data_IF_991005837164
#
_entry.id   IF_991005837164
#
_cell.length_a   1.000
_cell.length_b   1.000
_cell.length_c   1.000
_cell.angle_alpha   90.00
_cell.angle_beta   90.00
_cell.angle_gamma   90.00
#
_symmetry.space_group_name_H-M   'P 1'
#
loop_
_entity.id
_entity.type
_entity.pdbx_description
1 polymer ?
#
# COMPACT_ATOMS: atom_id res chain seq x y z
N UNK A 1 -0.35 -20.14 -17.39
CA UNK A 1 -0.30 -21.76 -16.67
C UNK A 1 -0.52 -21.54 -15.26
N UNK A 2 -1.55 -22.62 -15.27
CA UNK A 2 -2.52 -23.10 -13.52
C UNK A 2 -1.30 -22.49 -12.70
N UNK A 3 -1.49 -21.90 -11.08
CA UNK A 3 -0.44 -21.84 -10.27
C UNK A 3 -0.90 -23.60 -9.57
N UNK A 4 0.45 -24.31 -9.12
CA UNK A 4 0.09 -25.08 -8.17
C UNK A 4 0.60 -24.70 -7.04
N UNK A 5 -0.84 -25.50 -6.14
CA UNK A 5 -0.47 -24.99 -4.40
C UNK A 5 -0.11 -26.53 -4.30
N UNK A 6 0.73 -26.49 -3.27
CA UNK A 6 1.27 -27.39 -2.75
C UNK A 6 1.01 -27.44 -0.79
N UNK A 7 0.37 -28.35 -0.16
CA UNK A 7 0.26 -28.47 1.23
C UNK A 7 1.46 -28.75 2.09
N UNK A 8 2.05 -27.91 2.84
CA UNK A 8 2.99 -28.53 3.71
C UNK A 8 2.85 -28.27 5.31
N UNK A 9 1.71 -28.60 5.46
CA UNK A 9 1.38 -28.32 7.02
C UNK A 9 1.34 -27.37 7.68
N UNK A 10 1.62 -25.99 8.57
CA UNK A 10 1.41 -24.84 8.48
C UNK A 10 1.62 -23.81 7.32
N UNK A 11 2.25 -24.07 6.41
CA UNK A 11 2.18 -23.66 5.21
C UNK A 11 1.56 -24.42 4.21
N UNK A 12 1.76 -23.28 2.93
CA UNK A 12 1.62 -24.01 1.37
C UNK A 12 2.78 -23.01 0.70
N UNK A 13 2.98 -23.42 -0.37
CA UNK A 13 3.96 -22.99 -1.51
C UNK A 13 2.86 -22.89 -2.76
N UNK A 14 2.92 -21.89 -3.35
CA UNK A 14 2.37 -21.95 -4.82
C UNK A 14 3.41 -21.38 -5.80
N UNK A 15 3.11 -22.44 -7.33
CA UNK A 15 3.99 -22.33 -8.40
C UNK A 15 3.30 -21.16 -9.09
N UNK A 16 4.01 -19.67 -8.86
CA UNK A 16 3.35 -18.79 -9.34
C UNK A 16 4.40 -18.32 -10.92
N UNK A 17 5.48 -18.24 -11.08
CA UNK A 17 6.49 -18.33 -11.97
C UNK A 17 7.93 -18.87 -12.03
N UNK A 18 8.59 -19.60 -12.57
CA UNK A 18 9.58 -20.60 -12.51
C UNK A 18 10.67 -18.97 -12.75
N UNK A 19 10.78 -17.50 -12.94
CA UNK A 19 11.91 -16.85 -13.03
C UNK A 19 11.65 -16.17 -11.56
N UNK A 20 10.79 -16.46 -11.41
CA UNK A 20 10.41 -15.42 -9.76
C UNK A 20 10.85 -16.77 -8.44
N UNK A 21 10.27 -18.00 -8.92
CA UNK A 21 10.74 -18.82 -7.45
C UNK A 21 9.23 -19.27 -7.12
N UNK A 22 9.27 -19.99 -6.00
CA UNK A 22 7.83 -20.34 -5.10
C UNK A 22 7.33 -19.37 -3.94
N UNK A 23 6.45 -19.17 -4.00
CA UNK A 23 5.81 -18.70 -2.80
C UNK A 23 5.46 -19.04 -1.76
N UNK A 24 5.88 -18.66 -0.74
CA UNK A 24 5.86 -19.70 0.69
C UNK A 24 4.66 -18.98 1.20
N UNK A 25 3.52 -19.16 1.50
CA UNK A 25 2.54 -18.61 2.57
C UNK A 25 2.16 -19.30 3.98
N UNK A 26 1.90 -18.64 4.79
CA UNK A 26 1.56 -19.23 6.16
C UNK A 26 0.46 -19.00 6.75
N UNK A 27 -0.51 -20.23 6.91
CA UNK A 27 -1.75 -20.53 7.19
C UNK A 27 -2.07 -19.46 7.76
N UNK A 28 -1.80 -19.89 9.14
CA UNK A 28 -2.18 -18.89 10.40
C UNK A 28 -1.98 -17.12 10.35
N UNK A 29 -0.88 -16.67 9.92
CA UNK A 29 -1.03 -15.37 9.62
C UNK A 29 -0.97 -14.67 7.97
N UNK A 30 -1.10 -15.84 7.52
CA UNK A 30 -1.24 -14.94 6.26
C UNK A 30 -0.06 -14.47 5.32
N UNK A 31 1.16 -14.68 5.86
CA UNK A 31 2.64 -14.18 5.53
C UNK A 31 3.23 -14.74 4.45
N UNK A 32 3.45 -14.23 3.52
CA UNK A 32 4.06 -14.81 2.60
C UNK A 32 5.37 -14.38 1.97
N UNK A 33 6.15 -14.76 1.50
CA UNK A 33 7.96 -14.64 1.32
C UNK A 33 8.08 -15.31 -0.29
N UNK A 34 8.75 -14.47 -1.13
CA UNK A 34 8.92 -14.73 -2.38
C UNK A 34 10.29 -15.57 -2.26
N UNK A 35 10.13 -16.97 -2.63
CA UNK A 35 11.64 -17.37 -2.18
C UNK A 35 12.77 -17.86 -3.51
N UNK A 36 13.34 -17.45 -4.12
CA UNK A 36 14.38 -18.35 -5.44
C UNK A 36 14.16 -19.28 -5.18
N UNK A 37 14.33 -20.14 -6.22
CA UNK A 37 14.21 -21.23 -6.57
C UNK A 37 15.48 -22.34 -6.37
N UNK A 38 16.49 -21.50 -5.44
CA UNK A 38 17.75 -21.99 -5.23
C UNK A 38 18.13 -23.34 -3.98
N UNK A 39 18.65 -23.87 -4.31
CA UNK A 39 18.97 -25.00 -3.74
C UNK A 39 18.94 -25.09 -1.74
N UNK A 40 19.67 -23.52 -1.30
CA UNK A 40 19.36 -23.20 -0.13
C UNK A 40 17.91 -23.36 0.53
N UNK A 41 17.07 -22.91 -0.17
CA UNK A 41 15.67 -22.29 -0.08
C UNK A 41 14.58 -23.72 -0.03
N UNK A 42 15.23 -24.79 -0.56
CA UNK A 42 14.35 -26.53 -1.18
C UNK A 42 14.17 -27.06 0.57
N UNK A 43 14.87 -26.67 0.91
CA UNK A 43 14.99 -27.22 2.79
C UNK A 43 13.53 -26.57 3.50
N UNK A 44 13.38 -25.48 2.83
CA UNK A 44 12.24 -24.35 3.47
C UNK A 44 10.98 -25.01 3.26
N UNK A 45 10.84 -25.73 2.23
CA UNK A 45 9.21 -26.51 1.99
C UNK A 45 9.15 -27.82 2.45
N UNK A 46 10.23 -28.11 3.00
CA UNK A 46 10.45 -29.60 3.70
C UNK A 46 9.96 -29.87 5.04
N UNK A 47 10.08 -28.53 5.73
CA UNK A 47 10.07 -28.43 6.99
C UNK A 47 8.30 -28.79 7.69
N UNK A 48 8.52 -29.57 8.79
CA UNK A 48 7.19 -29.94 9.31
C UNK A 48 6.70 -29.07 10.17
N UNK A 49 7.07 -27.72 10.53
CA UNK A 49 7.02 -27.13 11.69
C UNK A 49 6.66 -25.64 11.28
N UNK A 50 6.15 -24.80 12.05
CA UNK A 50 6.99 -23.43 11.37
C UNK A 50 7.95 -22.68 12.44
N UNK A 51 8.34 -23.43 13.18
CA UNK A 51 9.49 -22.97 14.19
C UNK A 51 10.80 -23.37 13.47
N UNK A 52 10.51 -24.87 12.85
CA UNK A 52 11.53 -25.16 11.61
C UNK A 52 11.86 -24.25 10.67
N UNK A 53 10.46 -23.95 10.09
CA UNK A 53 10.05 -23.24 9.19
C UNK A 53 10.99 -21.76 8.85
N UNK A 54 10.86 -21.20 10.03
CA UNK A 54 11.42 -20.07 9.94
C UNK A 54 12.93 -20.25 10.48
N UNK A 55 13.24 -21.44 11.07
CA UNK A 55 14.82 -21.30 11.41
C UNK A 55 15.44 -21.36 10.03
N UNK A 56 14.88 -21.91 9.21
CA UNK A 56 15.27 -22.38 7.64
C UNK A 56 15.27 -20.97 6.83
N UNK A 57 14.05 -20.33 7.22
CA UNK A 57 14.20 -18.49 6.61
C UNK A 57 15.54 -17.70 7.10
N UNK A 58 15.24 -18.22 8.24
CA UNK A 58 16.69 -17.18 8.99
C UNK A 58 18.25 -17.59 8.19
N UNK A 59 17.87 -19.18 8.45
CA UNK A 59 19.62 -19.44 7.46
C UNK A 59 19.58 -19.44 6.24
N UNK A 60 18.54 -18.99 4.99
CA UNK A 60 18.36 -18.59 4.07
C UNK A 60 18.39 -17.05 4.03
N UNK A 61 18.39 -16.25 5.27
CA UNK A 61 18.96 -15.02 4.78
C UNK A 61 17.54 -14.35 4.87
N UNK A 62 16.54 -14.85 4.90
CA UNK A 62 15.10 -14.54 4.91
C UNK A 62 14.80 -14.29 6.28
N UNK A 63 14.26 -13.05 6.77
CA UNK A 63 13.67 -12.54 7.78
C UNK A 63 12.33 -13.52 8.06
N UNK A 64 11.62 -14.00 9.10
CA UNK A 64 10.29 -14.58 8.75
C UNK A 64 9.60 -13.54 9.76
N UNK A 65 9.81 -12.76 10.59
CA UNK A 65 9.32 -11.79 11.35
C UNK A 65 8.87 -10.88 9.94
N UNK A 66 9.69 -10.38 9.31
CA UNK A 66 9.14 -9.21 8.15
C UNK A 66 8.99 -10.11 6.64
N UNK A 67 7.83 -10.67 6.46
CA UNK A 67 6.95 -11.42 5.11
C UNK A 67 7.13 -9.87 4.01
N UNK A 68 7.26 -10.72 2.93
CA UNK A 68 7.52 -9.49 1.58
C UNK A 68 5.88 -9.07 1.35
N UNK A 69 4.75 -10.32 1.58
CA UNK A 69 3.31 -10.22 1.86
C UNK A 69 2.47 -10.56 3.01
N UNK A 70 1.07 -10.12 3.23
CA UNK A 70 0.39 -10.79 4.19
C UNK A 70 -1.28 -11.29 3.25
N UNK A 71 -1.85 -12.60 3.49
CA UNK A 71 -2.81 -12.83 2.85
C UNK A 71 -3.94 -12.67 4.10
N UNK A 72 -5.09 -12.96 4.26
CA UNK A 72 -5.32 -11.39 3.56
C UNK A 72 -4.70 -10.44 3.88
N UNK A 73 -4.10 -9.21 2.82
CA UNK A 73 -3.59 -8.17 3.34
C UNK A 73 -4.64 -7.63 4.22
N UNK A 74 -3.40 -7.00 5.28
CA UNK A 74 -4.03 -6.25 6.67
C UNK A 74 -2.94 -5.20 6.64
N UNK A 75 -4.15 -3.94 6.16
CA UNK A 75 -3.68 -2.32 6.52
C UNK A 75 -2.89 -2.64 7.57
N UNK A 76 -1.99 -1.52 7.78
CA UNK A 76 -1.27 -1.16 9.07
C UNK A 76 -1.62 -0.66 10.26
N UNK A 77 -1.30 -1.27 11.42
CA UNK A 77 -2.38 -0.38 12.75
C UNK A 77 -2.41 0.64 12.34
N UNK A 78 -3.36 1.67 13.17
CA UNK A 78 -3.33 3.40 12.83
C UNK A 78 -2.32 3.86 13.72
N UNK A 79 -1.65 4.44 13.44
CA UNK A 79 -0.68 5.69 14.06
C UNK A 79 -0.71 6.10 15.42
N UNK A 80 -2.56 6.20 14.99
CA UNK A 80 -2.73 6.92 16.66
C UNK A 80 -4.63 6.84 16.14
N UNK A 81 -5.35 7.24 17.33
CA UNK A 81 -6.66 6.40 17.67
C UNK A 81 -7.40 7.58 16.56
N UNK A 82 -7.27 8.85 16.43
CA UNK A 82 -8.04 9.30 15.33
C UNK A 82 -7.80 9.92 14.18
N UNK A 83 -9.14 9.34 13.65
CA UNK A 83 -9.28 9.25 12.02
C UNK A 83 -9.16 10.77 11.55
N UNK A 84 -8.40 11.04 10.29
CA UNK A 84 -8.26 11.86 9.75
C UNK A 84 -9.62 12.65 9.26
N UNK A 85 -10.21 14.12 9.29
CA UNK A 85 -11.11 14.63 9.61
C UNK A 85 -10.84 15.66 8.15
N UNK A 86 -11.99 15.85 7.73
CA UNK A 86 -12.04 16.83 6.23
C UNK A 86 -11.41 18.29 6.68
N UNK A 87 -12.12 18.76 7.54
CA UNK A 87 -11.74 19.77 7.94
C UNK A 87 -10.10 19.98 8.37
N UNK A 88 -9.10 18.53 8.85
CA UNK A 88 -7.82 18.91 8.99
C UNK A 88 -7.21 18.51 7.47
N UNK A 89 -7.79 17.90 7.04
CA UNK A 89 -7.11 18.20 5.55
C UNK A 89 -7.32 19.19 4.99
N UNK A 90 -8.36 20.01 4.86
CA UNK A 90 -8.69 21.35 4.72
C UNK A 90 -7.71 22.15 5.15
N UNK A 91 -7.66 22.54 6.62
CA UNK A 91 -6.79 23.59 6.86
C UNK A 91 -4.66 22.72 6.77
N UNK A 92 -4.68 21.88 6.55
CA UNK A 92 -3.44 21.29 6.03
C UNK A 92 -2.98 21.71 4.30
N UNK A 93 -3.95 21.53 3.68
CA UNK A 93 -3.90 21.85 2.09
C UNK A 93 -3.43 23.86 1.75
N UNK A 94 -4.95 24.19 2.87
CA UNK A 94 -4.25 25.76 2.95
C UNK A 94 -3.26 25.95 3.55
N UNK A 95 -2.66 25.56 4.64
CA UNK A 95 -1.36 25.80 5.56
C UNK A 95 -0.30 25.67 4.39
N UNK A 96 0.18 24.47 3.66
CA UNK A 96 0.65 23.92 2.90
C UNK A 96 1.00 24.95 1.42
N UNK A 97 -0.29 24.68 0.81
CA UNK A 97 -0.38 25.53 -0.78
C UNK A 97 -0.82 26.46 -0.77
N UNK A 98 -1.87 27.47 0.02
CA UNK A 98 -2.40 28.28 -0.27
C UNK A 98 -3.72 28.23 -1.00
N UNK A 99 -3.88 26.98 -1.13
CA UNK A 99 -5.11 26.66 -2.19
C UNK A 99 -6.64 27.14 -2.23
N UNK A 100 -7.28 27.49 -3.05
CA UNK A 100 -8.28 28.35 -2.93
C UNK A 100 -9.62 26.83 -3.19
N UNK A 101 -10.36 26.91 -2.92
CA UNK A 101 -11.68 26.32 -3.60
C UNK A 101 -11.48 24.75 -2.82
N UNK A 102 -10.79 24.72 -1.48
CA UNK A 102 -10.41 23.33 -1.05
C UNK A 102 -11.76 22.36 -0.75
N UNK A 103 -12.74 23.55 -0.47
CA UNK A 103 -14.21 22.40 -0.34
C UNK A 103 -14.22 21.15 -1.79
N UNK A 104 -14.27 21.72 -2.76
CA UNK A 104 -14.30 21.29 -4.21
C UNK A 104 -13.09 20.37 -4.60
N UNK A 105 -11.94 20.67 -3.89
CA UNK A 105 -10.73 19.52 -3.97
C UNK A 105 -10.91 18.52 -3.95
N UNK A 106 -11.93 18.29 -2.36
CA UNK A 106 -11.38 17.36 -1.35
C UNK A 106 -13.05 16.14 -1.62
N UNK A 107 -12.51 15.37 -2.48
CA UNK A 107 -13.59 13.89 -2.49
C UNK A 107 -13.65 12.73 -1.17
N UNK A 108 -14.19 12.82 -0.65
CA UNK A 108 -14.46 11.61 0.32
C UNK A 108 -14.90 10.36 -0.36
N UNK A 109 -13.95 9.28 -0.03
CA UNK A 109 -14.28 7.90 -0.70
C UNK A 109 -14.45 7.65 0.33
N UNK A 110 -15.13 7.21 1.72
CA UNK A 110 -15.60 6.74 2.44
C UNK A 110 -14.61 5.99 3.63
N UNK A 111 -13.29 5.41 2.94
CA UNK A 111 -12.38 4.95 3.51
C UNK A 111 -11.00 6.38 3.35
N UNK A 112 -10.88 7.20 2.77
CA UNK A 112 -9.79 7.97 2.14
C UNK A 112 -10.22 9.25 1.93
N UNK A 113 -9.65 10.08 1.70
CA UNK A 113 -9.51 11.21 1.24
C UNK A 113 -9.07 11.99 -0.03
N UNK A 114 -9.85 11.89 -1.49
CA UNK A 114 -8.77 12.02 -2.64
C UNK A 114 -8.90 13.48 -3.12
N UNK A 115 -8.01 14.39 -2.77
CA UNK A 115 -7.51 15.62 -3.31
C UNK A 115 -7.28 16.04 -4.79
N UNK A 116 -7.89 17.23 -5.15
CA UNK A 116 -7.83 17.31 -6.59
C UNK A 116 -6.55 17.92 -6.65
N UNK A 117 -5.49 17.86 -7.48
CA UNK A 117 -4.26 18.98 -7.42
C UNK A 117 -4.11 19.37 -8.62
N UNK A 118 -5.23 19.91 -9.87
CA UNK A 118 -5.29 21.27 -10.80
C UNK A 118 -5.20 22.45 -10.26
N UNK A 119 -4.45 23.11 -11.29
CA UNK A 119 -4.51 24.47 -10.37
C UNK A 119 -5.87 24.76 -10.00
N UNK A 120 -5.71 26.28 -9.57
CA UNK A 120 -6.81 27.45 -8.79
C UNK A 120 -7.47 28.09 -10.30
N UNK A 121 -6.56 28.50 -11.51
CA UNK A 121 -7.00 28.55 -12.65
C UNK A 121 -7.86 27.40 -13.91
N UNK A 122 -7.35 26.39 -13.38
CA UNK A 122 -8.21 25.66 -14.02
C UNK A 122 -9.53 25.35 -13.53
N UNK A 123 -9.80 25.20 -11.95
CA UNK A 123 -11.19 25.08 -11.59
C UNK A 123 -11.64 26.43 -11.80
N UNK A 124 -11.39 27.55 -11.79
CA UNK A 124 -12.11 28.69 -12.13
C UNK A 124 -12.53 28.60 -13.72
N UNK A 125 -11.75 28.49 -14.23
CA UNK A 125 -11.81 28.42 -15.82
C UNK A 125 -12.39 27.40 -16.77
N UNK A 126 -11.87 25.99 -16.15
CA UNK A 126 -12.13 24.77 -17.04
C UNK A 126 -11.28 24.59 -18.36
N UNK A 127 -10.17 25.43 -18.81
CA UNK A 127 -9.81 25.69 -19.76
C UNK A 127 -8.26 24.47 -19.64
N UNK A 128 -8.52 24.18 -20.29
CA UNK A 128 -7.45 22.62 -20.61
C UNK A 128 -5.74 23.03 -20.41
N UNK A 129 -5.59 24.60 -20.53
CA UNK A 129 -4.21 24.85 -21.10
C UNK A 129 -4.17 25.38 -19.00
N UNK A 130 -4.73 25.62 -18.66
CA UNK A 130 -4.63 25.71 -17.15
C UNK A 130 -4.70 24.61 -16.54
N UNK A 131 -4.60 23.28 -16.98
CA UNK A 131 -4.38 22.31 -16.40
C UNK A 131 -3.14 22.04 -15.87
N UNK A 132 -2.75 21.33 -14.91
CA UNK A 132 -1.94 21.04 -14.84
C UNK A 132 -0.98 19.34 -15.28
N UNK A 133 -0.84 19.19 -15.87
CA UNK A 133 -0.43 18.01 -16.27
C UNK A 133 1.08 17.53 -15.97
N UNK A 134 0.41 15.99 -15.74
CA UNK A 134 1.21 14.67 -14.91
C UNK A 134 1.19 14.62 -13.76
N UNK A 135 0.07 15.66 -13.28
CA UNK A 135 -0.21 15.33 -11.63
C UNK A 135 -1.59 14.94 -11.04
N UNK A 136 -1.49 13.71 -10.21
CA UNK A 136 -2.55 13.17 -9.91
C UNK A 136 -3.25 13.57 -8.69
N UNK A 137 -3.74 12.84 -7.98
CA UNK A 137 -4.27 13.09 -6.83
C UNK A 137 -3.58 12.88 -5.21
N UNK A 138 -4.10 13.88 -4.66
CA UNK A 138 -3.23 13.15 -3.45
C UNK A 138 -4.39 12.30 -2.50
N UNK A 139 -3.95 11.05 -2.05
CA UNK A 139 -4.81 10.41 -0.85
C UNK A 139 -4.30 10.25 0.16
N UNK A 140 -5.19 10.82 0.68
CA UNK A 140 -5.34 10.43 2.24
C UNK A 140 -5.68 9.98 3.35
N UNK A 141 -5.35 9.11 3.40
CA UNK A 141 -6.07 7.40 4.59
C UNK A 141 -6.22 7.75 5.21
N UNK A 142 -8.10 7.81 6.01
CA UNK A 142 -8.34 8.28 7.30
C UNK A 142 -7.72 7.31 8.28
N UNK A 143 -7.78 6.37 8.22
CA UNK A 143 -7.61 5.74 9.31
C UNK A 143 -6.07 5.53 9.59
N UNK A 144 -5.11 6.02 9.00
CA UNK A 144 -3.71 6.27 9.22
C UNK A 144 -3.08 7.32 9.32
N UNK A 145 -3.59 8.21 8.92
CA UNK A 145 -3.53 9.97 8.40
C UNK A 145 -2.47 9.77 7.33
N UNK A 146 -2.19 8.95 6.49
CA UNK A 146 -1.27 8.11 5.24
C UNK A 146 -1.52 9.34 4.43
N UNK A 147 -0.74 10.39 4.22
CA UNK A 147 -0.39 10.79 2.98
C UNK A 147 0.23 10.13 1.60
N UNK A 148 -0.51 10.57 0.46
CA UNK A 148 0.08 9.66 -0.77
C UNK A 148 -0.42 11.07 -1.64
N UNK A 149 1.28 10.66 -2.86
CA UNK A 149 1.24 11.60 -3.57
C UNK A 149 0.92 11.02 -4.83
N UNK A 150 0.20 11.11 -6.27
CA UNK A 150 0.36 10.72 -7.31
C UNK A 150 0.90 11.33 -8.45
N UNK A 151 1.51 10.92 -9.37
CA UNK A 151 1.45 11.24 -10.54
C UNK A 151 0.61 10.94 -11.35
N UNK A 152 0.30 11.38 -12.92
CA UNK A 152 -0.86 10.74 -13.88
C UNK A 152 -0.36 9.95 -14.74
N UNK A 153 0.17 8.54 -14.01
CA UNK A 153 0.66 7.74 -14.54
C UNK A 153 -0.26 5.87 -14.41
N UNK A 154 -0.53 5.54 -15.96
CA UNK A 154 -1.78 4.73 -15.78
C UNK A 154 -1.68 3.45 -14.81
N UNK A 155 0.19 3.21 -14.60
CA UNK A 155 0.71 2.12 -13.27
C UNK A 155 -0.38 2.47 -12.42
N UNK A 156 -0.27 3.69 -12.06
CA UNK A 156 -0.48 4.05 -10.64
C UNK A 156 -2.08 4.29 -10.59
N UNK A 157 -2.67 3.67 -11.61
CA UNK A 157 -4.61 4.18 -11.45
C UNK A 157 -5.06 3.21 -10.26
N UNK A 158 -5.03 1.98 -10.86
CA UNK A 158 -5.54 1.09 -9.76
C UNK A 158 -5.34 1.62 -8.19
N UNK A 159 -4.02 1.93 -7.90
CA UNK A 159 -4.45 2.48 -6.16
C UNK A 159 -5.18 3.74 -6.39
N UNK A 160 -5.02 4.81 -7.36
CA UNK A 160 -5.82 5.79 -7.23
C UNK A 160 -7.27 5.36 -7.57
N UNK A 161 -7.83 4.35 -7.77
CA UNK A 161 -8.90 4.25 -8.33
C UNK A 161 -9.72 3.58 -7.28
N UNK A 162 -8.98 3.31 -6.19
CA UNK A 162 -9.13 2.05 -4.74
C UNK A 162 -10.58 2.17 -4.32
N UNK A 163 -11.55 1.50 -4.35
CA UNK A 163 -13.04 1.62 -3.16
C UNK A 163 -12.93 1.02 -2.24
N UNK A 164 -11.84 0.96 -1.23
CA UNK A 164 -11.55 0.59 -0.11
C UNK A 164 -9.85 0.52 -0.31
N UNK A 165 -9.30 0.53 1.25
CA UNK A 165 -8.31 1.43 1.67
C UNK A 165 -7.07 -0.45 1.75
N UNK A 166 -7.83 -1.62 1.55
CA UNK A 166 -6.75 -3.27 1.03
C UNK A 166 -6.86 -3.21 -0.29
N UNK A 167 -7.61 -2.75 -1.06
CA UNK A 167 -7.41 -2.66 -2.44
C UNK A 167 -6.75 -1.51 -2.84
N UNK A 168 -6.16 -0.29 -2.09
CA UNK A 168 -5.68 0.43 -2.28
C UNK A 168 -3.86 0.04 -1.76
N UNK A 169 -3.95 -0.51 -0.77
CA UNK A 169 -2.27 -0.99 -1.07
C UNK A 169 -1.65 -2.06 -1.35
N UNK A 170 -2.93 -2.96 -1.52
CA UNK A 170 -2.30 -4.31 -2.91
C UNK A 170 -1.89 -3.67 -4.37
N UNK A 171 -2.83 -2.35 -4.39
CA UNK A 171 -2.68 -2.22 -5.86
C UNK A 171 -1.07 -1.61 -6.07
N UNK A 172 -0.91 -0.21 -4.33
CA UNK A 172 0.38 0.33 -4.57
C UNK A 172 1.80 -0.73 -4.75
N UNK A 173 1.45 -1.84 -4.05
CA UNK A 173 2.42 -2.66 -3.71
C UNK A 173 2.60 -3.62 -5.07
N UNK A 174 1.70 -3.62 -6.16
CA UNK A 174 1.89 -4.36 -7.48
C UNK A 174 2.86 -3.40 -8.05
N UNK A 175 2.65 -2.42 -8.16
CA UNK A 175 3.55 -1.38 -8.63
C UNK A 175 5.08 -1.01 -7.87
N UNK A 176 5.43 -0.95 -6.50
CA UNK A 176 6.12 -0.45 -6.01
C UNK A 176 6.45 -1.63 -5.09
N UNK A 177 7.40 -3.14 -5.70
CA UNK A 177 7.32 -4.24 -5.06
C UNK A 177 8.06 -4.07 -3.55
N UNK A 178 8.84 -3.16 -2.99
CA UNK A 178 9.17 -2.66 -1.88
C UNK A 178 8.83 -1.99 -0.85
N UNK A 179 7.47 -1.04 -1.38
CA UNK A 179 6.50 -0.16 -0.23
C UNK A 179 6.19 -1.17 0.36
N UNK A 180 6.46 0.15 1.79
CA UNK A 180 6.33 -0.25 3.12
C UNK A 180 5.26 0.04 3.07
N UNK A 181 3.84 -0.57 2.96
CA UNK A 181 2.58 0.44 3.56
C UNK A 181 2.28 1.20 4.95
N UNK A 182 3.40 0.90 5.18
CA UNK A 182 3.68 1.26 6.91
C UNK A 182 4.09 2.69 6.74
N UNK A 183 4.61 3.50 5.42
CA UNK A 183 5.27 4.15 5.51
C UNK A 183 4.77 5.13 4.20
N UNK A 184 3.64 5.97 4.54
CA UNK A 184 2.92 7.10 3.71
C UNK A 184 4.09 7.96 3.42
N UNK A 185 4.26 9.01 1.99
CA UNK A 185 4.75 9.79 1.80
C UNK A 185 5.27 10.96 2.84
N UNK A 186 4.24 11.35 3.26
CA UNK A 186 3.82 12.00 4.68
C UNK A 186 2.92 11.71 5.64
N UNK A 187 2.47 12.14 6.75
CA UNK A 187 1.53 11.93 7.64
C UNK A 187 1.07 13.74 7.89
N UNK A 188 -0.46 13.14 7.59
CA UNK A 188 -1.20 14.22 7.54
C UNK A 188 -1.08 15.29 9.66
N UNK A 189 -0.57 16.73 9.71
CA UNK A 189 0.10 17.06 10.61
C UNK A 189 -0.99 17.22 11.92
N UNK A 190 -0.95 16.82 13.10
CA UNK A 190 -2.15 16.68 14.03
C UNK A 190 -1.72 17.76 14.90
N UNK A 191 -3.32 18.84 14.09
CA UNK A 191 -3.47 20.26 14.90
C UNK A 191 -3.11 19.85 16.66
N UNK A 192 -2.20 20.28 17.19
CA UNK A 192 -2.23 20.31 18.64
C UNK A 192 -3.04 21.68 18.67
N UNK A 193 -4.28 21.44 19.59
CA UNK A 193 -4.64 22.68 20.07
C UNK A 193 -3.94 23.74 20.37
N UNK A 194 -4.55 24.75 19.91
CA UNK A 194 -3.71 26.15 21.02
C UNK A 194 -3.84 26.48 22.53
#
# INVERSE_FOLDING_TARGET
MAAQVHDAGPMFWVDIDPRVGPMLVHKATGGAWYLRAEPPNRAVFAMPSAAMIDGAMRAAGVDPARPHDMFPFQPPPPSAPTTATVAEVAAWLRAEYGWRHIEDRITDRGWAYSVNTQSDAFLDTGDPNDALIGNGPIIVVKRTRGIWFFGSNPILYPAMDATNEIDFYVARRAVFRNDDPSRPDRLLPTVSGR
#
